data_IF_416055835877
#
_entry.id   IF_416055835877
#
_cell.length_a   1.000
_cell.length_b   1.000
_cell.length_c   1.000
_cell.angle_alpha   90.00
_cell.angle_beta   90.00
_cell.angle_gamma   90.00
#
_symmetry.space_group_name_H-M   'P 1'
#
loop_
_entity.id
_entity.type
_entity.pdbx_description
1 polymer ?
#
# COMPACT_ATOMS: atom_id res chain seq x y z
N UNK A 1 -13.25 -4.94 -11.48
CA UNK A 1 -12.65 -6.16 -11.89
C UNK A 1 -13.69 -6.94 -10.61
N UNK A 2 -13.80 -8.49 -10.28
CA UNK A 2 -14.50 -8.80 -9.11
C UNK A 2 -13.66 -8.21 -7.71
N UNK A 3 -14.38 -8.04 -6.67
CA UNK A 3 -13.51 -8.03 -5.60
C UNK A 3 -12.81 -9.63 -4.85
N UNK A 4 -11.09 -9.07 -4.52
CA UNK A 4 -10.75 -9.71 -4.02
C UNK A 4 -10.88 -10.57 -2.37
N UNK A 5 -10.87 -11.35 -1.86
CA UNK A 5 -10.94 -11.85 -0.70
C UNK A 5 -9.49 -12.44 -0.28
N UNK A 6 -9.65 -11.90 0.93
CA UNK A 6 -7.59 -11.94 1.76
C UNK A 6 -8.78 -12.74 3.06
N UNK A 7 -7.94 -13.47 3.58
CA UNK A 7 -7.83 -14.10 5.16
C UNK A 7 -6.55 -13.77 5.59
N UNK A 8 -6.85 -12.86 6.57
CA UNK A 8 -6.53 -12.56 7.85
C UNK A 8 -6.29 -12.65 8.82
N UNK A 9 -4.93 -13.23 9.56
CA UNK A 9 -4.68 -14.34 10.88
C UNK A 9 -5.34 -13.71 12.36
N UNK A 10 -5.40 -12.05 11.98
CA UNK A 10 -5.70 -11.44 13.44
C UNK A 10 -7.05 -10.59 13.12
N UNK A 11 -7.59 -10.61 11.49
CA UNK A 11 -8.90 -9.73 11.35
C UNK A 11 -9.63 -10.17 10.33
N UNK A 12 -9.75 -11.55 10.11
CA UNK A 12 -9.99 -12.22 9.71
C UNK A 12 -10.45 -11.97 8.10
N UNK A 13 -11.35 -11.76 7.86
CA UNK A 13 -11.99 -11.76 6.14
C UNK A 13 -11.76 -10.51 5.41
N UNK A 14 -10.61 -10.09 5.02
CA UNK A 14 -10.55 -8.26 4.72
C UNK A 14 -10.81 -8.46 2.64
N UNK A 15 -11.80 -7.46 2.35
CA UNK A 15 -11.79 -7.50 0.73
C UNK A 15 -11.09 -6.48 0.01
N UNK A 16 -10.33 -6.61 -1.09
CA UNK A 16 -9.56 -5.71 -1.80
C UNK A 16 -10.72 -5.42 -2.81
N UNK A 17 -11.30 -4.16 -3.19
CA UNK A 17 -11.94 -4.07 -4.46
C UNK A 17 -10.83 -2.99 -5.06
N UNK A 18 -10.68 -3.07 -6.85
CA UNK A 18 -10.11 -2.10 -7.37
C UNK A 18 -10.97 -1.97 -8.67
N UNK A 19 -11.41 -0.82 -8.90
CA UNK A 19 -11.74 -0.21 -10.20
C UNK A 19 -11.18 0.40 -11.21
N UNK A 20 -12.05 0.23 -12.20
CA UNK A 20 -11.05 0.36 -13.70
C UNK A 20 -10.64 1.98 -13.76
N UNK A 21 -11.46 2.75 -12.72
CA UNK A 21 -10.60 4.45 -12.05
C UNK A 21 -9.53 4.82 -11.84
N UNK A 22 -8.75 3.07 -11.20
CA UNK A 22 -7.59 3.43 -10.55
C UNK A 22 -7.98 3.88 -9.09
N UNK A 23 -9.09 3.72 -8.43
CA UNK A 23 -9.02 3.55 -6.85
C UNK A 23 -8.86 2.50 -6.35
N UNK A 24 -8.37 2.01 -5.05
CA UNK A 24 -8.47 0.91 -4.23
C UNK A 24 -9.12 0.98 -3.34
N UNK A 25 -9.50 0.14 -2.98
CA UNK A 25 -10.79 0.30 -1.58
C UNK A 25 -10.27 -1.23 -0.63
N UNK A 26 -9.96 -1.32 0.35
CA UNK A 26 -9.38 -2.01 1.01
C UNK A 26 -10.90 -2.01 2.46
N UNK A 27 -11.18 -3.03 2.60
CA UNK A 27 -12.47 -3.09 3.65
C UNK A 27 -12.33 -4.60 4.52
N UNK A 28 -13.05 -4.64 5.57
CA UNK A 28 -13.05 -6.29 6.26
C UNK A 28 -13.90 -6.08 7.70
N UNK A 29 -14.19 -7.07 8.08
CA UNK A 29 -15.57 -7.03 9.41
C UNK A 29 -14.36 -6.68 10.36
N UNK A 30 -13.10 -6.38 10.99
CA UNK A 30 -12.45 -6.12 11.89
C UNK A 30 -11.01 -4.74 11.47
N UNK A 31 -11.13 -4.47 10.75
CA UNK A 31 -10.50 -3.24 10.23
C UNK A 31 -11.19 -1.90 9.12
N UNK A 32 -10.98 -0.89 9.47
CA UNK A 32 -11.51 0.20 8.87
C UNK A 32 -11.59 0.05 7.57
N UNK A 33 -12.30 1.14 6.68
CA UNK A 33 -12.19 1.08 5.39
C UNK A 33 -10.88 1.90 4.56
N UNK A 34 -10.26 1.73 4.12
CA UNK A 34 -8.98 2.52 3.50
C UNK A 34 -9.67 2.45 1.82
N UNK A 35 -9.47 3.77 1.60
CA UNK A 35 -9.31 3.98 0.30
C UNK A 35 -7.90 4.76 -0.38
N UNK A 36 -7.62 4.90 -1.92
CA UNK A 36 -6.63 5.60 -2.05
C UNK A 36 -6.95 5.69 -3.87
N UNK A 37 -7.11 6.86 -4.37
CA UNK A 37 -7.33 7.21 -5.92
C UNK A 37 -5.92 7.75 -6.23
N UNK A 38 -5.56 6.89 -7.44
CA UNK A 38 -4.40 6.99 -8.21
C UNK A 38 -5.08 8.30 -9.03
N UNK A 39 -3.93 9.46 -8.99
CA UNK A 39 -3.75 9.87 -10.27
C UNK A 39 -3.44 9.83 -11.41
N UNK A 40 -4.24 9.79 -12.39
CA UNK A 40 -4.09 9.54 -13.86
C UNK A 40 -3.04 10.19 -14.22
N UNK A 41 -2.81 11.72 -13.93
CA UNK A 41 -2.08 12.39 -14.62
C UNK A 41 -0.36 12.02 -14.25
N UNK A 42 -0.38 11.46 -13.39
CA UNK A 42 1.17 10.50 -13.27
C UNK A 42 2.10 11.14 -11.90
N UNK A 43 1.29 12.27 -11.45
CA UNK A 43 1.67 13.00 -10.33
C UNK A 43 1.36 12.03 -9.01
N UNK A 44 2.31 11.15 -8.83
CA UNK A 44 2.26 10.12 -7.48
C UNK A 44 2.04 10.86 -5.90
N UNK A 45 3.10 12.43 -6.11
CA UNK A 45 3.21 12.98 -4.95
C UNK A 45 1.73 13.39 -4.54
N UNK A 46 0.82 13.97 -4.81
CA UNK A 46 -0.46 13.73 -4.73
C UNK A 46 -1.64 13.11 -3.83
N UNK A 47 -1.24 11.85 -4.10
CA UNK A 47 -2.42 10.77 -3.76
C UNK A 47 -2.69 10.84 -2.34
N UNK A 48 -3.82 10.90 -1.99
CA UNK A 48 -4.52 11.15 -0.73
C UNK A 48 -5.12 9.22 -0.10
N UNK A 49 -4.55 9.05 0.65
CA UNK A 49 -4.70 8.17 1.65
C UNK A 49 -6.04 8.15 2.50
N UNK A 50 -7.20 7.54 2.31
CA UNK A 50 -8.45 7.74 3.48
C UNK A 50 -8.54 6.51 3.74
N UNK A 51 -9.02 6.67 5.38
CA UNK A 51 -9.24 5.58 6.75
C UNK A 51 -10.51 5.82 6.96
N UNK A 52 -11.34 5.31 6.88
CA UNK A 52 -12.75 5.93 8.09
C UNK A 52 -12.83 7.65 7.27
N UNK A 53 -12.77 8.17 6.31
CA UNK A 53 -12.60 9.29 6.26
C UNK A 53 -11.91 10.24 6.05
N UNK A 54 -10.96 9.63 7.55
CA UNK A 54 -9.48 10.49 7.65
C UNK A 54 -8.85 10.18 6.95
N UNK A 55 -8.26 11.30 6.30
CA UNK A 55 -7.41 11.86 4.93
C UNK A 55 -6.18 11.71 5.48
N UNK A 56 -4.91 11.01 5.09
CA UNK A 56 -3.77 11.29 4.84
C UNK A 56 -3.10 11.46 3.83
N UNK A 57 -1.68 12.30 3.92
CA UNK A 57 -1.01 12.54 3.09
C UNK A 57 0.13 11.27 2.59
N UNK A 58 0.64 11.41 1.21
CA UNK A 58 1.42 10.13 0.69
C UNK A 58 2.63 10.80 0.28
N UNK A 59 3.66 11.08 0.27
CA UNK A 59 4.57 10.85 -0.66
C UNK A 59 5.27 9.57 -0.94
N UNK A 60 5.30 9.87 -2.24
CA UNK A 60 6.18 8.24 -2.57
C UNK A 60 7.02 8.58 -3.83
N UNK A 61 8.32 7.68 -2.61
CA UNK A 61 9.65 8.19 -3.02
C UNK A 61 10.20 6.69 -4.29
N UNK A 62 10.88 6.52 -4.66
CA UNK A 62 11.21 5.35 -5.41
C UNK A 62 12.94 4.99 -4.46
N UNK A 63 12.30 3.88 -4.10
CA UNK A 63 13.03 2.98 -3.31
C UNK A 63 14.29 2.50 -4.53
N UNK A 64 15.02 1.79 -3.05
CA UNK A 64 16.55 1.27 -3.76
C UNK A 64 16.44 0.24 -5.05
N UNK A 65 15.92 -0.84 -4.90
CA UNK A 65 15.38 -1.63 -5.82
C UNK A 65 14.29 -1.47 -6.68
N UNK A 66 14.56 -1.69 -8.31
CA UNK A 66 14.07 -1.41 -9.39
C UNK A 66 12.63 -1.74 -9.23
N UNK A 67 11.21 -0.93 -9.03
CA UNK A 67 10.31 -1.00 -8.48
C UNK A 67 9.39 -1.37 -7.35
N UNK A 68 10.36 -1.07 -6.34
CA UNK A 68 10.16 -1.06 -4.84
C UNK A 68 10.20 0.43 -4.63
N UNK A 69 9.07 0.43 -4.01
CA UNK A 69 8.47 2.15 -3.93
C UNK A 69 8.89 2.04 -2.11
N UNK A 70 9.17 3.66 -1.77
CA UNK A 70 9.27 4.24 -0.26
C UNK A 70 7.85 4.76 -0.34
N UNK A 71 7.01 4.84 0.43
CA UNK A 71 5.94 5.75 0.84
C UNK A 71 6.11 6.38 2.07
N UNK A 72 6.22 7.35 2.20
CA UNK A 72 5.96 7.93 3.44
C UNK A 72 4.11 8.64 4.02
N UNK A 73 3.85 8.12 4.61
CA UNK A 73 2.10 8.70 5.18
C UNK A 73 2.34 9.61 6.62
N UNK A 74 1.49 10.56 6.65
CA UNK A 74 1.50 11.42 7.49
C UNK A 74 0.12 12.25 7.58
N UNK A 75 -0.75 12.22 9.35
CA UNK A 75 -1.96 12.62 9.26
C UNK A 75 -2.02 12.76 10.62
N UNK A 76 -3.23 13.22 11.04
CA UNK A 76 -3.84 13.63 12.26
C UNK A 76 -2.74 12.73 13.72
N UNK A 77 -2.98 11.22 13.27
CA UNK A 77 -2.85 10.40 14.13
C UNK A 77 -1.38 9.62 14.29
N UNK A 78 -0.38 9.90 13.33
CA UNK A 78 0.53 9.95 13.58
C UNK A 78 1.63 9.95 11.93
N UNK A 79 2.78 9.02 11.52
CA UNK A 79 3.73 9.01 10.48
C UNK A 79 3.82 7.05 10.52
N UNK A 80 3.87 6.83 9.07
CA UNK A 80 4.24 5.63 8.62
C UNK A 80 5.11 5.77 7.63
N UNK A 81 5.89 4.79 7.19
CA UNK A 81 6.56 4.28 6.00
C UNK A 81 6.22 3.07 5.56
N UNK A 82 6.00 3.46 4.66
CA UNK A 82 6.29 1.51 4.12
C UNK A 82 6.98 1.92 3.04
N UNK A 83 8.22 0.83 3.34
CA UNK A 83 9.43 0.37 2.75
C UNK A 83 9.91 -1.16 2.38
N UNK A 84 10.60 -1.15 1.23
CA UNK A 84 11.49 -2.49 1.02
C UNK A 84 11.68 -3.11 2.19
N UNK A 85 11.71 -4.31 2.29
CA UNK A 85 12.46 -4.85 3.37
C UNK A 85 12.88 -6.07 2.75
N UNK A 86 12.53 -6.43 1.46
CA UNK A 86 13.25 -7.11 0.76
C UNK A 86 12.83 -7.18 -0.31
N UNK A 87 13.90 -7.98 -1.48
CA UNK A 87 13.29 -7.49 -2.68
C UNK A 87 11.73 -8.30 -3.36
N UNK A 88 11.11 -9.04 -2.37
CA UNK A 88 9.74 -9.12 -2.29
C UNK A 88 8.21 -9.05 -1.55
N UNK A 89 9.02 -8.05 -0.62
CA UNK A 89 8.16 -7.48 0.62
C UNK A 89 8.37 -6.01 1.08
N UNK A 90 7.59 -5.20 1.53
CA UNK A 90 7.56 -4.48 2.55
C UNK A 90 7.37 -4.44 3.80
N UNK A 91 7.79 -3.78 4.11
CA UNK A 91 7.35 -3.38 5.74
C UNK A 91 6.64 -2.15 5.97
N UNK A 92 5.70 -2.39 6.76
CA UNK A 92 5.17 -0.78 7.30
C UNK A 92 5.96 -0.58 8.68
N UNK A 93 6.33 0.59 9.05
CA UNK A 93 7.00 0.94 10.31
C UNK A 93 6.21 2.09 10.49
N UNK A 94 6.10 2.17 11.90
CA UNK A 94 5.42 3.63 12.70
C UNK A 94 6.54 3.90 12.93
N UNK A 95 6.08 5.64 13.22
CA UNK A 95 7.30 6.66 13.04
C UNK A 95 7.88 7.16 12.57
N UNK A 96 8.86 8.02 11.90
CA UNK A 96 9.77 8.71 11.42
C UNK A 96 11.04 8.07 11.30
N UNK A 97 11.99 8.41 9.80
CA UNK A 97 12.95 7.91 9.92
C UNK A 97 13.79 8.86 10.88
N UNK A 98 15.01 7.89 11.63
CA UNK A 98 15.69 8.31 12.98
C UNK A 98 15.32 8.19 14.34
N UNK A 99 14.05 8.17 14.86
CA UNK A 99 13.73 8.42 15.56
C UNK A 99 12.48 7.04 15.83
N UNK A 100 13.05 6.52 17.03
CA UNK A 100 12.05 5.45 17.73
C UNK A 100 11.26 4.70 16.62
N UNK A 101 11.58 4.18 15.42
CA UNK A 101 10.69 3.26 14.80
C UNK A 101 10.19 1.80 14.58
N UNK A 102 9.02 1.45 14.83
CA UNK A 102 8.72 0.36 14.98
C UNK A 102 8.09 -0.15 13.82
N UNK A 103 8.67 -1.25 13.28
CA UNK A 103 7.75 -2.26 12.46
C UNK A 103 7.07 -2.88 12.99
N UNK A 104 5.71 -2.65 12.25
CA UNK A 104 4.24 -3.26 13.15
C UNK A 104 3.78 -4.18 11.96
N UNK A 105 4.63 -4.33 10.57
CA UNK A 105 4.42 -5.54 10.23
C UNK A 105 4.59 -6.07 8.48
N UNK A 106 4.74 -7.12 8.04
CA UNK A 106 5.39 -7.19 6.65
C UNK A 106 4.33 -7.48 5.64
N UNK A 107 4.28 -7.07 4.46
CA UNK A 107 3.59 -7.47 3.63
C UNK A 107 4.12 -7.65 2.37
N UNK A 108 3.29 -8.66 1.70
CA UNK A 108 4.28 -9.31 0.18
C UNK A 108 2.42 -9.15 -0.04
N UNK A 109 2.56 -8.68 -1.63
CA UNK A 109 2.06 -8.88 -3.01
C UNK A 109 2.71 -9.42 -3.96
N UNK A 110 2.22 -11.05 -4.21
CA UNK A 110 2.36 -11.70 -5.63
C UNK A 110 1.24 -12.16 -6.21
N UNK A 111 0.88 -11.84 -7.60
CA UNK A 111 0.06 -11.84 -8.78
C UNK A 111 -1.26 -11.34 -8.07
N UNK A 112 -2.02 -11.98 -7.94
CA UNK A 112 -3.74 -11.98 -7.25
C UNK A 112 -3.34 -12.03 -5.72
N UNK A 113 -2.94 -12.11 -4.74
CA UNK A 113 -2.66 -12.27 -3.53
C UNK A 113 -2.16 -11.48 -2.90
N UNK A 114 -2.46 -10.84 -1.83
CA UNK A 114 -1.90 -9.95 -0.52
C UNK A 114 -1.52 -10.81 0.42
N UNK A 115 -0.33 -10.64 1.41
CA UNK A 115 -0.54 -11.75 2.43
C UNK A 115 0.49 -10.52 3.26
N UNK A 116 -0.18 -10.16 4.58
CA UNK A 116 0.71 -9.88 5.53
C UNK A 116 1.33 -10.60 7.18
N UNK A 117 2.06 -10.54 7.76
CA UNK A 117 2.57 -10.72 8.53
C UNK A 117 2.96 -9.96 10.11
N UNK A 118 1.99 -9.60 10.56
CA UNK A 118 1.16 -8.59 11.64
C UNK A 118 2.93 -9.16 12.91
N UNK A 119 3.50 -7.71 13.49
CA UNK A 119 3.81 -8.00 14.65
C UNK A 119 2.64 -8.55 15.88
N UNK A 120 3.45 -9.21 16.91
CA UNK A 120 2.85 -9.78 17.90
C UNK A 120 3.19 -8.90 19.54
N UNK A 121 4.12 -8.75 19.54
CA UNK A 121 4.74 -7.84 20.76
C UNK A 121 4.14 -6.38 20.98
N UNK A 122 4.03 -6.47 22.29
CA UNK A 122 3.24 -5.09 22.83
C UNK A 122 3.30 -3.91 22.08
N UNK A 123 4.48 -3.80 21.68
CA UNK A 123 4.55 -2.57 20.85
C UNK A 123 4.43 -2.12 19.50
N UNK A 124 5.02 -3.50 19.03
CA UNK A 124 4.85 -4.12 17.57
C UNK A 124 3.34 -4.24 17.28
N UNK A 125 2.50 -4.28 18.22
CA UNK A 125 1.38 -4.99 17.56
C UNK A 125 0.41 -3.88 16.19
N UNK A 126 0.05 -4.17 15.31
CA UNK A 126 -0.55 -2.98 14.51
C UNK A 126 -2.15 -3.00 14.81
N UNK A 127 -2.57 -1.40 15.14
CA UNK A 127 -3.85 -1.19 14.89
C UNK A 127 -4.99 -1.59 13.39
N UNK A 128 -6.03 -2.11 13.89
CA UNK A 128 -6.43 -2.77 12.40
C UNK A 128 -6.26 -1.42 11.47
N UNK A 129 -6.19 0.03 11.56
CA UNK A 129 -6.13 1.14 10.44
C UNK A 129 -4.50 0.76 9.75
N UNK A 130 -3.97 0.18 10.91
CA UNK A 130 -1.97 -0.29 10.04
C UNK A 130 -2.23 -1.32 9.50
N UNK A 131 -2.96 -2.44 9.74
CA UNK A 131 -3.23 -3.15 8.89
C UNK A 131 -4.03 -3.04 7.43
N UNK A 132 -5.13 -2.09 7.39
CA UNK A 132 -6.03 -1.75 6.55
C UNK A 132 -5.18 -1.29 5.59
N UNK A 133 -4.46 -0.03 6.10
CA UNK A 133 -3.07 0.63 5.31
C UNK A 133 -1.99 -0.23 4.81
N UNK A 134 -1.52 -1.24 5.40
CA UNK A 134 -0.73 -2.21 4.64
C UNK A 134 -1.12 -2.68 3.59
N UNK A 135 -2.67 -3.72 3.68
CA UNK A 135 -2.85 -4.29 2.50
C UNK A 135 -3.16 -3.01 1.42
N UNK A 136 -3.37 -2.34 1.77
CA UNK A 136 -3.95 -1.15 0.74
C UNK A 136 -2.34 -0.72 -0.07
N UNK A 137 -1.50 -0.53 0.60
CA UNK A 137 0.05 0.22 -0.33
C UNK A 137 0.22 -1.22 -1.08
N UNK A 138 0.18 -2.11 -0.17
CA UNK A 138 0.81 -3.32 -1.00
C UNK A 138 0.02 -3.97 -2.72
N UNK A 139 -1.39 -3.77 -2.44
CA UNK A 139 -1.99 -3.62 -3.40
C UNK A 139 -1.72 -2.79 -4.34
N UNK A 140 -1.78 -1.26 -4.15
CA UNK A 140 -1.48 -0.55 -5.00
C UNK A 140 -0.46 -0.36 -5.75
N UNK A 141 0.82 0.01 -5.34
CA UNK A 141 2.00 0.32 -4.96
C UNK A 141 3.16 -1.18 -5.01
N UNK A 142 2.54 -1.97 -4.76
CA UNK A 142 3.04 -3.92 -4.96
C UNK A 142 4.50 -3.97 -3.99
N UNK A 143 5.02 -5.03 -3.81
CA UNK A 143 6.00 -4.99 -2.82
C UNK A 143 7.52 -5.54 -3.84
N UNK A 144 8.05 -5.75 -4.99
CA UNK A 144 9.06 -5.64 -5.46
C UNK A 144 8.78 -6.37 -6.66
N UNK A 145 8.12 -7.62 -6.45
CA UNK A 145 8.07 -8.47 -7.80
C UNK A 145 6.95 -7.87 -9.09
N UNK A 146 7.17 -8.12 -9.92
CA UNK A 146 6.10 -7.64 -11.17
C UNK A 146 4.80 -8.59 -10.41
N UNK A 147 3.60 -7.81 -10.67
CA UNK A 147 2.29 -8.01 -10.13
C UNK A 147 2.25 -8.53 -11.89
N UNK A 148 2.14 -9.64 -11.88
CA UNK A 148 1.68 -10.03 -13.68
C UNK A 148 0.05 -9.91 -13.31
N UNK A 149 -0.50 -8.86 -13.59
CA UNK A 149 -1.49 -8.82 -13.82
C UNK A 149 -1.93 -7.18 -13.97
N UNK A 150 -1.34 -6.60 -15.56
CA UNK A 150 -1.58 -5.53 -16.39
C UNK A 150 -2.14 -3.85 -15.82
N UNK A 151 -0.81 -2.93 -16.27
CA UNK A 151 -1.36 -2.20 -16.82
C UNK A 151 -2.78 -0.98 -16.28
N UNK A 152 -2.83 -0.08 -15.25
CA UNK A 152 -3.25 1.02 -15.55
C UNK A 152 -2.10 2.31 -14.86
N UNK A 153 -1.28 2.34 -15.29
CA UNK A 153 0.03 3.54 -15.56
C UNK A 153 0.48 3.67 -16.70
N UNK A 154 0.16 3.61 -17.41
CA UNK A 154 0.95 4.01 -19.00
C UNK A 154 -0.25 4.76 -19.37
N UNK A 155 -0.39 6.06 -19.43
CA UNK A 155 -0.72 7.34 -19.92
C UNK A 155 0.81 7.50 -20.57
N UNK A 156 0.75 7.40 -21.95
CA UNK A 156 1.50 8.23 -22.89
C UNK A 156 2.92 8.41 -22.60
N UNK A 157 4.34 7.62 -23.04
CA UNK A 157 5.08 8.79 -24.16
C UNK A 157 5.40 7.96 -25.68
N UNK A 158 4.32 9.41 -25.80
CA UNK A 158 4.19 9.48 -27.57
C UNK A 158 5.51 10.19 -27.77
N UNK A 159 6.32 9.18 -28.35
CA UNK A 159 7.20 9.58 -29.49
C UNK A 159 7.33 8.42 -30.85
N UNK A 160 6.68 9.38 -31.97
CA UNK A 160 6.95 8.83 -33.21
C UNK A 160 8.54 8.95 -33.60
N UNK A 161 9.00 7.61 -34.47
CA UNK A 161 10.34 7.78 -35.19
C UNK A 161 9.69 7.36 -36.36
N UNK A 162 9.46 8.19 -37.55
CA UNK A 162 9.28 7.37 -39.02
C UNK A 162 10.64 7.02 -39.46
N UNK A 163 10.75 6.00 -40.09
CA UNK A 163 12.24 5.80 -41.08
C UNK A 163 11.70 4.14 -41.79
#
# INVERSE_FOLDING_TARGET
MPAQELVDSHHGLILLDRDDDGRVVVSGESIPTASINLSMDGDASRNNLALDEVRYELLVFKGSWRRAHRIEISGATGHWIFAPATRRSHRLIRGHRGVESKEVGKVVAEQQRVTAHWGSGSDSKPTPGECAMGYLLAATYGTGKPLTLMAIFQGTVNVLVPG
#
